data_IF_277698676356
#
_entry.id   IF_277698676356
#
_cell.length_a   1.000
_cell.length_b   1.000
_cell.length_c   1.000
_cell.angle_alpha   90.00
_cell.angle_beta   90.00
_cell.angle_gamma   90.00
#
_symmetry.space_group_name_H-M   'P 1'
#
loop_
_entity.id
_entity.type
_entity.pdbx_description
1 polymer ?
#
# COMPACT_ATOMS: atom_id res chain seq x y z
N UNK A 1 -19.51 3.60 5.53
CA UNK A 1 -18.49 4.32 5.42
C UNK A 1 -18.31 5.87 4.89
N UNK A 2 -18.11 6.91 6.34
CA UNK A 2 -18.37 8.06 5.68
C UNK A 2 -16.83 9.07 6.32
N UNK A 3 -16.88 10.52 6.21
CA UNK A 3 -15.72 11.16 7.01
C UNK A 3 -16.08 11.05 8.09
N UNK A 4 -16.77 10.43 8.93
CA UNK A 4 -16.72 10.28 10.57
C UNK A 4 -15.65 9.55 10.35
N UNK A 5 -15.86 8.49 10.09
CA UNK A 5 -14.98 6.95 10.40
C UNK A 5 -13.04 7.52 9.98
N UNK A 6 -13.64 8.06 8.44
CA UNK A 6 -12.08 8.55 8.10
C UNK A 6 -11.59 9.55 8.98
N UNK A 7 -12.05 10.70 9.41
CA UNK A 7 -11.31 11.28 10.68
C UNK A 7 -10.81 10.86 11.66
N UNK A 8 -11.60 10.04 12.44
CA UNK A 8 -11.54 8.81 13.56
C UNK A 8 -10.13 8.46 13.24
N UNK A 9 -9.82 7.59 12.20
CA UNK A 9 -8.67 6.81 11.27
C UNK A 9 -7.47 7.68 11.01
N UNK A 10 -7.83 8.88 10.69
CA UNK A 10 -6.66 9.96 10.66
C UNK A 10 -6.11 10.23 12.03
N UNK A 11 -6.69 10.46 12.75
CA UNK A 11 -6.86 10.76 14.22
C UNK A 11 -5.73 9.97 14.74
N UNK A 12 -6.05 8.32 14.77
CA UNK A 12 -5.08 7.67 15.16
C UNK A 12 -4.22 7.17 14.18
N UNK A 13 -4.05 7.49 13.29
CA UNK A 13 -3.09 7.34 12.52
C UNK A 13 -1.73 8.34 12.55
N UNK A 14 -2.02 9.32 12.72
CA UNK A 14 -1.06 10.61 13.56
C UNK A 14 -0.33 10.29 14.64
N UNK A 15 -0.85 9.78 15.53
CA UNK A 15 -0.31 9.29 16.75
C UNK A 15 0.03 8.11 16.78
N UNK A 16 -0.14 7.12 15.81
CA UNK A 16 0.84 6.02 15.49
C UNK A 16 2.45 6.21 15.00
N UNK A 17 2.78 5.28 15.52
CA UNK A 17 4.39 5.58 15.44
C UNK A 17 4.55 4.85 13.48
N UNK A 18 3.93 4.37 13.14
CA UNK A 18 3.88 3.95 11.94
C UNK A 18 3.58 5.19 10.58
N UNK A 19 2.42 6.29 11.55
CA UNK A 19 1.94 7.01 10.33
C UNK A 19 1.07 6.52 10.04
N UNK A 20 0.11 5.01 9.94
CA UNK A 20 -0.87 4.83 9.00
C UNK A 20 -1.79 3.78 10.06
N UNK A 21 -3.36 3.51 9.67
CA UNK A 21 -3.85 3.09 10.69
C UNK A 21 -4.88 2.31 9.77
N UNK A 22 -4.84 0.55 9.86
CA UNK A 22 -5.59 -0.22 8.92
C UNK A 22 -6.97 -0.17 9.73
N UNK A 23 -8.36 -0.25 8.54
CA UNK A 23 -9.66 -0.79 9.00
C UNK A 23 -10.17 -1.75 8.18
N UNK A 24 -10.08 -3.13 9.17
CA UNK A 24 -10.48 -4.29 7.97
C UNK A 24 -12.18 -4.08 7.90
N UNK A 25 -12.96 -4.12 6.48
CA UNK A 25 -14.12 -4.26 6.34
C UNK A 25 -15.00 -5.68 6.25
N UNK A 26 -14.06 -7.00 5.99
CA UNK A 26 -14.59 -7.85 6.52
C UNK A 26 -15.98 -8.29 7.84
N UNK A 27 -16.66 -9.02 7.70
CA UNK A 27 -17.46 -8.85 8.92
C UNK A 27 -16.82 -10.00 9.66
N UNK A 28 -16.13 -11.15 8.92
CA UNK A 28 -15.76 -12.48 9.87
C UNK A 28 -14.10 -12.46 9.06
N UNK A 29 -13.57 -13.49 10.00
CA UNK A 29 -12.04 -13.93 9.26
C UNK A 29 -12.43 -14.79 8.04
N UNK A 30 -13.47 -15.06 7.76
CA UNK A 30 -13.69 -16.59 6.88
C UNK A 30 -14.36 -15.93 5.72
N UNK A 31 -14.66 -14.19 6.24
CA UNK A 31 -14.78 -13.66 4.38
C UNK A 31 -13.76 -13.63 3.74
N UNK A 32 -13.52 -14.55 2.25
CA UNK A 32 -12.72 -14.36 1.34
C UNK A 32 -12.33 -13.25 0.56
N UNK A 33 -13.41 -12.65 0.60
CA UNK A 33 -12.97 -11.40 0.13
C UNK A 33 -12.91 -9.66 1.07
N UNK A 34 -11.57 -9.69 1.07
CA UNK A 34 -10.34 -9.19 1.64
C UNK A 34 -10.72 -7.50 1.29
N UNK A 35 -11.48 -6.70 1.97
CA UNK A 35 -11.19 -5.15 2.05
C UNK A 35 -10.70 -4.47 3.01
N UNK A 36 -9.83 -3.35 3.14
CA UNK A 36 -9.64 -2.91 4.13
C UNK A 36 -9.42 -1.14 3.53
N UNK A 37 -9.45 -0.72 4.72
CA UNK A 37 -9.29 0.65 4.51
C UNK A 37 -7.81 1.00 5.20
N UNK A 38 -6.91 1.83 4.40
CA UNK A 38 -5.49 1.98 5.20
C UNK A 38 -5.44 3.63 5.29
N UNK A 39 -5.41 3.72 6.16
CA UNK A 39 -5.45 5.46 6.07
C UNK A 39 -3.66 5.90 6.77
N UNK A 40 -3.45 7.36 5.60
CA UNK A 40 -1.99 6.86 5.50
C UNK A 40 -1.59 8.34 5.59
N UNK A 41 -0.68 8.75 6.89
CA UNK A 41 0.02 9.85 7.06
C UNK A 41 1.29 10.71 6.10
N UNK A 42 1.57 11.70 5.74
CA UNK A 42 3.05 11.80 5.27
C UNK A 42 3.92 11.57 5.96
N UNK A 43 4.97 10.93 5.47
CA UNK A 43 6.45 10.18 6.14
C UNK A 43 5.72 8.68 6.49
N UNK A 44 4.83 7.93 6.72
CA UNK A 44 4.74 6.94 6.73
C UNK A 44 5.82 5.68 5.42
N UNK A 45 6.50 5.04 6.40
CA UNK A 45 6.67 4.24 5.58
C UNK A 45 6.71 2.65 5.51
N UNK A 46 6.77 2.32 3.87
CA UNK A 46 5.14 1.12 3.43
C UNK A 46 6.98 0.37 2.65
N UNK A 47 7.31 -1.04 3.05
CA UNK A 47 8.26 -1.31 2.87
C UNK A 47 8.11 -1.85 1.39
N UNK A 48 8.95 -2.13 0.37
CA UNK A 48 8.79 -2.39 -1.16
C UNK A 48 8.47 -4.61 -0.52
N UNK A 49 7.37 -4.39 -0.66
CA UNK A 49 6.56 -5.75 -0.86
C UNK A 49 5.75 -6.49 -2.41
N UNK A 50 5.47 -7.48 -2.39
CA UNK A 50 4.54 -7.93 -3.33
C UNK A 50 3.18 -9.20 -2.55
N UNK A 51 2.35 -8.95 -3.20
CA UNK A 51 1.76 -10.57 -3.29
C UNK A 51 1.80 -11.38 -3.72
N UNK A 52 1.93 -12.57 -3.44
CA UNK A 52 2.57 -13.73 -4.90
C UNK A 52 0.90 -14.67 -5.47
N UNK A 53 0.16 -14.50 -4.61
CA UNK A 53 -1.40 -15.48 -4.51
C UNK A 53 -2.55 -14.42 -5.05
N UNK A 54 -2.81 -12.94 -4.92
CA UNK A 54 -3.52 -12.15 -5.51
C UNK A 54 -2.94 -11.27 -5.94
N UNK A 55 -4.09 -10.46 -6.77
CA UNK A 55 -3.85 -9.02 -7.46
C UNK A 55 -4.44 -8.13 -6.44
N UNK A 56 -4.48 -7.19 -6.03
CA UNK A 56 -5.01 -5.90 -5.54
C UNK A 56 -5.35 -5.11 -6.51
N UNK A 57 -6.97 -4.09 -6.20
CA UNK A 57 -7.25 -3.24 -6.62
C UNK A 57 -7.11 -2.16 -5.48
N UNK A 58 -6.42 -0.83 -5.43
CA UNK A 58 -6.29 0.11 -4.62
C UNK A 58 -6.83 1.80 -5.33
N UNK A 59 -7.52 1.70 -4.33
CA UNK A 59 -8.72 3.36 -4.80
C UNK A 59 -8.52 4.24 -3.10
N UNK A 60 -7.77 5.09 -4.10
CA UNK A 60 -7.99 6.65 -3.74
C UNK A 60 -8.88 7.31 -2.99
N UNK A 61 -9.27 7.26 -1.94
CA UNK A 61 -10.57 8.11 -1.96
C UNK A 61 -10.24 9.54 -1.50
N UNK A 62 -9.42 10.13 -0.76
CA UNK A 62 -8.88 11.38 -0.47
C UNK A 62 -7.57 11.67 -0.23
N UNK A 63 -6.76 12.49 -0.53
CA UNK A 63 -5.33 12.90 -0.41
C UNK A 63 -4.66 12.59 -1.85
N UNK A 64 -3.19 12.80 -1.91
CA UNK A 64 -2.64 12.20 -2.90
C UNK A 64 -1.18 11.52 -2.32
N UNK A 65 -0.82 10.56 -3.18
CA UNK A 65 -0.33 9.18 -3.13
C UNK A 65 0.80 8.97 -4.28
N UNK A 66 1.65 8.12 -4.52
CA UNK A 66 2.15 7.77 -5.70
C UNK A 66 2.35 6.09 -4.83
N UNK A 67 2.14 5.34 -6.48
CA UNK A 67 2.29 3.86 -6.27
C UNK A 67 3.42 3.67 -6.75
N UNK A 68 4.36 3.21 -6.58
CA UNK A 68 5.62 2.68 -6.85
C UNK A 68 5.75 1.31 -7.04
N UNK A 69 6.21 0.68 -8.58
CA UNK A 69 6.64 -0.35 -8.93
C UNK A 69 8.25 -0.74 -8.56
N UNK A 70 8.48 -1.58 -8.22
CA UNK A 70 10.22 -2.18 -8.49
C UNK A 70 10.60 -3.43 -9.57
N UNK A 71 11.13 -3.41 -9.46
CA UNK A 71 11.99 -4.81 -10.55
C UNK A 71 13.44 -5.12 -9.17
N UNK A 72 13.69 -6.20 -9.26
CA UNK A 72 14.64 -6.92 -8.16
C UNK A 72 15.66 -7.10 -9.40
N UNK A 73 17.03 -6.07 -9.07
CA UNK A 73 18.29 -6.28 -9.40
C UNK A 73 18.42 -7.77 -9.71
N UNK A 74 19.46 -7.73 -10.92
CA UNK A 74 20.25 -9.28 -10.94
C UNK A 74 20.95 -9.06 -9.90
N UNK A 75 21.52 -10.47 -10.17
CA UNK A 75 22.56 -11.46 -9.17
C UNK A 75 22.28 -10.78 -7.71
N UNK A 76 20.99 -10.33 -7.12
CA UNK A 76 20.61 -10.34 -5.49
C UNK A 76 20.09 -12.08 -5.25
N UNK A 77 20.69 -11.65 -4.25
CA UNK A 77 20.16 -13.54 -3.66
C UNK A 77 18.76 -13.38 -2.82
N UNK A 78 18.38 -14.36 -3.67
CA UNK A 78 16.66 -14.45 -3.51
C UNK A 78 16.28 -15.05 -1.97
N UNK A 79 17.36 -15.18 -1.07
CA UNK A 79 16.68 -15.14 0.39
C UNK A 79 15.86 -16.21 0.85
N UNK A 80 15.11 -17.05 0.02
CA UNK A 80 14.27 -18.09 0.50
C UNK A 80 12.99 -17.48 0.60
N UNK A 81 12.93 -16.48 -0.30
CA UNK A 81 11.16 -15.55 0.35
C UNK A 81 10.12 -16.36 -1.05
N UNK A 82 9.36 -17.20 -0.11
CA UNK A 82 8.48 -18.05 -0.89
C UNK A 82 7.02 -18.22 -0.12
N UNK A 83 6.91 -16.83 0.75
CA UNK A 83 5.44 -16.59 1.33
C UNK A 83 4.98 -15.64 0.56
N UNK A 84 3.99 -16.20 0.71
CA UNK A 84 2.40 -14.98 0.13
C UNK A 84 2.63 -13.79 1.28
N UNK A 85 3.02 -12.55 0.06
CA UNK A 85 3.14 -11.10 1.16
C UNK A 85 4.71 -10.86 1.49
N UNK A 86 5.40 -11.24 0.60
CA UNK A 86 6.91 -10.85 1.00
C UNK A 86 7.10 -9.69 1.11
N UNK A 87 8.15 -9.24 1.68
CA UNK A 87 8.34 -7.75 1.76
C UNK A 87 9.76 -7.69 2.11
N UNK A 88 10.12 -6.90 1.55
CA UNK A 88 11.74 -6.75 1.32
C UNK A 88 12.32 -6.63 2.45
N UNK A 89 13.42 -7.28 3.20
CA UNK A 89 14.03 -6.72 4.04
C UNK A 89 15.40 -5.85 3.85
N UNK A 90 15.70 -5.76 2.38
CA UNK A 90 16.56 -4.69 1.85
C UNK A 90 16.16 -4.23 0.31
N UNK A 91 15.78 -2.84 0.26
CA UNK A 91 15.27 -2.00 -0.72
C UNK A 91 16.04 -1.95 -1.39
N UNK A 92 17.77 -1.94 -1.45
CA UNK A 92 18.55 -1.61 -2.09
C UNK A 92 18.51 -2.57 -3.14
N UNK A 93 18.22 -3.78 -3.10
CA UNK A 93 18.18 -4.90 -4.09
C UNK A 93 17.22 -4.48 -4.96
N UNK A 94 16.24 -3.08 -4.77
CA UNK A 94 15.25 -2.95 -5.55
C UNK A 94 15.42 -2.06 -6.79
N UNK A 95 14.73 -1.60 -7.76
CA UNK A 95 15.18 -0.26 -8.74
C UNK A 95 13.81 0.00 -8.78
N UNK A 96 13.49 1.22 -8.89
CA UNK A 96 11.93 2.11 -9.37
C UNK A 96 12.26 1.92 -11.05
N UNK A 97 10.66 1.28 -11.19
CA UNK A 97 10.90 1.17 -12.77
C UNK A 97 9.63 1.88 -13.07
N UNK A 98 7.94 2.48 -12.25
CA UNK A 98 7.34 3.26 -12.45
C UNK A 98 6.54 3.67 -11.39
N UNK A 99 5.98 4.83 -11.79
CA UNK A 99 5.34 5.63 -10.41
C UNK A 99 4.06 6.19 -11.30
N UNK A 100 2.91 5.94 -10.54
CA UNK A 100 1.95 6.42 -10.35
C UNK A 100 1.47 7.35 -9.90
N UNK A 101 1.16 8.97 -10.09
CA UNK A 101 0.16 9.30 -8.96
C UNK A 101 -1.43 9.52 -8.89
N UNK A 102 -2.10 8.77 -7.88
CA UNK A 102 -3.42 8.52 -7.36
C UNK A 102 -3.95 9.93 -6.83
N UNK A 103 -5.07 10.74 -6.94
CA UNK A 103 -4.67 11.81 -6.86
C UNK A 103 -6.49 12.28 -7.07
N UNK A 104 -7.43 12.06 -6.05
CA UNK A 104 -8.91 11.99 -6.81
C UNK A 104 -9.14 13.92 -7.15
N UNK A 105 -8.51 14.37 -6.50
CA UNK A 105 -8.95 15.98 -6.74
C UNK A 105 -8.27 16.06 -8.32
N UNK A 106 -7.52 15.32 -8.84
CA UNK A 106 -6.77 15.59 -10.29
C UNK A 106 -7.46 13.95 -11.42
N UNK A 107 -8.51 13.68 -10.81
CA UNK A 107 -9.06 12.63 -11.69
C UNK A 107 -8.81 11.39 -11.78
N UNK A 108 -7.58 11.25 -10.88
CA UNK A 108 -6.93 10.06 -10.78
C UNK A 108 -7.52 9.22 -9.34
N UNK A 109 -7.89 8.33 -9.61
CA UNK A 109 -8.19 7.55 -8.33
C UNK A 109 -7.84 6.35 -7.88
N UNK A 110 -7.31 5.00 -8.81
CA UNK A 110 -7.06 4.10 -8.22
C UNK A 110 -6.07 3.25 -9.46
N UNK A 111 -5.67 2.20 -8.76
CA UNK A 111 -4.55 1.17 -9.46
C UNK A 111 -5.11 0.22 -9.53
N UNK A 112 -4.99 -1.20 -10.99
CA UNK A 112 -4.61 -2.40 -10.05
C UNK A 112 -3.29 -2.46 -9.94
N UNK A 113 -2.94 -3.59 -9.00
CA UNK A 113 -1.56 -3.96 -8.70
C UNK A 113 -1.16 -4.98 -9.54
N UNK A 114 -0.78 -5.89 -10.33
CA UNK A 114 -0.74 -7.60 -10.39
C UNK A 114 -0.01 -7.96 -9.60
N UNK A 115 -0.64 -9.57 -9.62
CA UNK A 115 0.06 -10.43 -8.53
C UNK A 115 1.39 -10.36 -8.89
N UNK A 116 2.07 -10.22 -7.61
CA UNK A 116 3.79 -10.83 -7.61
C UNK A 116 4.51 -9.62 -8.19
N UNK A 117 3.38 -8.71 -8.56
CA UNK A 117 4.72 -7.27 -8.26
C UNK A 117 5.39 -6.25 -7.75
N UNK A 118 6.54 -6.40 -7.13
CA UNK A 118 7.37 -5.23 -6.59
C UNK A 118 6.39 -4.13 -6.18
N UNK A 119 6.30 -3.48 -5.11
CA UNK A 119 5.20 -2.09 -4.88
C UNK A 119 5.28 -1.45 -3.44
N UNK A 120 5.51 -0.62 -3.56
CA UNK A 120 4.80 0.55 -2.33
C UNK A 120 4.49 1.80 -2.42
N UNK A 121 4.57 2.80 -1.60
CA UNK A 121 3.58 3.73 -1.77
C UNK A 121 4.68 4.99 -1.12
N UNK A 122 3.98 6.16 -1.99
CA UNK A 122 4.93 7.40 -0.98
C UNK A 122 3.39 7.91 -1.11
N UNK A 123 3.45 8.88 0.26
CA UNK A 123 2.26 9.46 0.79
C UNK A 123 2.74 11.17 0.40
N UNK A 124 2.18 11.74 0.11
CA UNK A 124 1.92 13.39 -0.38
C UNK A 124 1.28 14.35 0.60
N UNK A 125 0.15 13.58 0.90
CA UNK A 125 -0.78 14.63 1.70
C UNK A 125 -1.76 12.94 2.14
N UNK A 126 -2.22 13.45 3.37
CA UNK A 126 -2.92 12.11 4.43
C UNK A 126 -3.96 11.75 3.28
N UNK A 127 -3.88 11.00 3.33
CA UNK A 127 -4.45 9.83 2.36
C UNK A 127 -5.64 9.00 3.11
#
# INVERSE_FOLDING_TARGET
>A
MNSRLLSALHEKAEVNERLRQNYDLRTTPEDGSQRMLNVLEPGTKVAVHRHLKTSETAICVEGCIDRIFYEELPNMDAGGRIHDGETAADESRFKEVARFRICPREGQFGIQIPKGAWHSIEVHEPA
#
